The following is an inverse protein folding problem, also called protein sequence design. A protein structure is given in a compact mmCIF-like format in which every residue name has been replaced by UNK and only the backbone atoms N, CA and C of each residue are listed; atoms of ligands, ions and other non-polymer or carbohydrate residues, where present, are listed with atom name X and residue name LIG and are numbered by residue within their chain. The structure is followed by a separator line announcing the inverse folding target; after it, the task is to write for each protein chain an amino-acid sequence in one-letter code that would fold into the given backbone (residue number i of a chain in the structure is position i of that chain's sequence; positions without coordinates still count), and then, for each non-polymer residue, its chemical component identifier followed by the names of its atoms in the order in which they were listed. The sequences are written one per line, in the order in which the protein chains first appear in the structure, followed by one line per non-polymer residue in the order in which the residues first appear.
data_IF_689364160115
#
_entry.id   IF_689364160115
#
_cell.length_a   1.000
_cell.length_b   1.000
_cell.length_c   1.000
_cell.angle_alpha   90.00
_cell.angle_beta   90.00
_cell.angle_gamma   90.00
#
_symmetry.space_group_name_H-M   'P 1'
#
loop_
_entity.id
_entity.type
_entity.pdbx_description
1 polymer ?
#
# COMPACT_ATOMS: atom_id res chain seq x y z
N UNK A 1 35.74 -66.22 36.65
CA UNK A 1 36.04 -66.53 35.46
C UNK A 1 34.87 -67.63 34.55
N UNK A 2 34.49 -66.77 33.39
CA UNK A 2 33.54 -67.29 32.47
C UNK A 2 33.73 -69.10 32.23
N UNK A 3 33.19 -70.43 32.46
CA UNK A 3 33.51 -71.32 32.00
C UNK A 3 33.36 -71.59 30.63
N UNK A 4 34.48 -72.42 30.18
CA UNK A 4 35.31 -73.14 28.68
C UNK A 4 33.10 -73.13 27.31
N UNK A 5 32.46 -73.74 28.05
CA UNK A 5 31.36 -73.60 27.26
C UNK A 5 30.81 -72.52 27.01
N UNK A 6 30.81 -71.70 27.65
CA UNK A 6 30.28 -70.08 27.48
C UNK A 6 30.72 -69.31 26.04
N UNK A 7 32.05 -69.70 26.38
CA UNK A 7 33.03 -68.85 25.30
C UNK A 7 32.52 -69.96 23.69
N UNK A 8 32.56 -71.52 24.03
CA UNK A 8 32.07 -71.99 22.79
C UNK A 8 30.64 -71.81 22.47
N UNK A 9 29.80 -71.63 22.85
CA UNK A 9 28.24 -71.67 22.90
C UNK A 9 28.00 -69.88 22.29
N UNK A 10 28.83 -68.92 22.50
CA UNK A 10 28.72 -67.58 22.14
C UNK A 10 29.71 -67.38 20.70
N UNK A 11 30.50 -68.20 20.55
CA UNK A 11 31.07 -68.72 19.11
C UNK A 11 30.60 -69.40 18.02
N UNK A 12 30.13 -70.72 18.72
CA UNK A 12 28.79 -71.20 17.96
C UNK A 12 27.52 -70.68 17.51
N UNK A 13 27.26 -69.81 18.12
CA UNK A 13 26.04 -68.99 17.90
C UNK A 13 25.97 -67.15 17.93
N UNK A 14 26.59 -67.00 17.00
CA UNK A 14 26.97 -65.16 17.45
C UNK A 14 25.36 -64.51 17.11
N UNK A 15 24.82 -64.36 18.50
CA UNK A 15 23.85 -63.10 18.31
C UNK A 15 24.07 -62.11 17.28
N UNK A 16 23.65 -62.03 16.13
CA UNK A 16 23.45 -60.71 15.12
C UNK A 16 23.25 -59.73 16.05
N UNK A 17 23.33 -58.56 17.21
CA UNK A 17 22.67 -57.15 17.32
C UNK A 17 22.96 -56.25 16.53
N UNK A 18 23.56 -56.49 15.34
CA UNK A 18 23.98 -55.47 14.28
C UNK A 18 23.08 -55.46 13.48
N UNK A 19 22.33 -56.45 13.10
CA UNK A 19 21.14 -56.74 12.26
C UNK A 19 19.99 -55.86 12.76
N UNK A 20 19.91 -56.30 13.90
CA UNK A 20 18.41 -55.46 14.62
C UNK A 20 18.61 -54.30 15.05
N UNK A 21 20.06 -54.08 15.49
CA UNK A 21 20.52 -52.39 15.63
C UNK A 21 20.07 -51.52 14.26
N UNK A 22 20.68 -51.98 13.36
CA UNK A 22 20.58 -51.09 11.62
C UNK A 22 18.74 -51.42 11.37
N UNK A 23 18.33 -52.08 11.98
CA UNK A 23 16.36 -52.21 11.58
C UNK A 23 15.96 -51.26 12.25
N UNK A 24 16.08 -51.36 13.82
CA UNK A 24 15.74 -50.34 14.41
C UNK A 24 16.39 -48.73 14.69
N UNK A 25 17.54 -48.29 14.20
CA UNK A 25 17.66 -47.48 13.79
C UNK A 25 17.10 -46.71 12.29
N UNK A 26 17.00 -47.59 11.21
CA UNK A 26 16.65 -47.13 10.03
C UNK A 26 14.76 -47.28 10.53
N UNK A 27 13.95 -47.79 11.28
CA UNK A 27 12.74 -47.52 11.64
C UNK A 27 12.69 -46.18 12.24
N UNK A 28 13.34 -46.12 13.40
CA UNK A 28 13.68 -44.56 14.15
C UNK A 28 13.85 -43.72 13.30
N UNK A 29 14.63 -43.27 12.28
CA UNK A 29 15.03 -42.35 11.22
C UNK A 29 13.80 -42.11 10.23
N UNK A 30 12.89 -43.45 9.94
CA UNK A 30 12.28 -42.91 8.73
C UNK A 30 10.70 -42.43 9.90
N UNK A 31 10.61 -43.00 11.21
CA UNK A 31 9.64 -42.51 11.85
C UNK A 31 9.66 -40.67 11.95
N UNK A 32 11.23 -40.53 12.23
CA UNK A 32 11.65 -39.14 12.76
C UNK A 32 11.37 -38.06 11.36
N UNK A 33 11.39 -38.84 10.27
CA UNK A 33 11.56 -38.35 8.95
C UNK A 33 9.61 -38.06 8.52
N UNK A 34 9.13 -39.05 8.97
CA UNK A 34 7.48 -39.01 9.09
C UNK A 34 7.04 -38.10 9.67
N UNK A 35 7.42 -38.05 10.90
CA UNK A 35 6.57 -37.34 12.24
C UNK A 35 7.34 -35.84 11.90
N UNK A 36 8.61 -35.04 10.89
CA UNK A 36 9.46 -34.04 10.20
C UNK A 36 8.24 -33.71 9.11
N UNK A 37 7.54 -34.04 8.76
CA UNK A 37 7.20 -34.13 7.51
C UNK A 37 5.43 -33.68 7.62
N UNK A 38 5.10 -34.34 9.03
CA UNK A 38 3.21 -34.22 8.85
C UNK A 38 3.23 -32.91 9.86
N UNK A 39 4.55 -32.68 10.72
CA UNK A 39 4.67 -31.62 11.87
C UNK A 39 5.32 -30.74 11.25
N UNK A 40 5.91 -30.37 10.31
CA UNK A 40 6.02 -29.14 9.63
C UNK A 40 5.14 -28.58 8.06
N UNK A 41 4.41 -29.64 7.83
CA UNK A 41 3.33 -29.27 6.96
C UNK A 41 4.06 -29.40 5.57
N UNK A 42 2.91 -28.74 4.67
CA UNK A 42 3.35 -27.94 3.46
C UNK A 42 4.10 -26.54 3.48
N UNK A 43 5.30 -26.59 3.80
CA UNK A 43 5.51 -24.97 3.86
C UNK A 43 5.36 -24.09 2.67
N UNK A 44 5.13 -24.72 1.42
CA UNK A 44 4.76 -23.99 0.21
C UNK A 44 3.83 -24.70 -0.53
N UNK A 45 2.42 -24.82 0.73
CA UNK A 45 1.04 -24.81 0.51
C UNK A 45 0.61 -23.59 -0.13
N UNK A 46 0.30 -23.00 -1.33
CA UNK A 46 -0.53 -22.13 -1.50
C UNK A 46 -2.24 -22.30 -1.81
N UNK A 47 -2.81 -21.20 -1.97
CA UNK A 47 -4.25 -21.19 -2.09
C UNK A 47 -4.11 -20.56 -3.44
N UNK A 48 -5.63 -20.77 -3.91
CA UNK A 48 -5.27 -19.91 -4.96
C UNK A 48 -6.76 -19.49 -5.32
N UNK A 49 -7.06 -18.17 -5.96
CA UNK A 49 -8.32 -17.28 -6.12
C UNK A 49 -8.23 -17.28 -7.91
N UNK A 50 -9.50 -18.04 -8.16
CA UNK A 50 -9.95 -17.63 -9.82
C UNK A 50 -10.32 -15.93 -10.31
N UNK A 51 -9.87 -15.52 -10.78
CA UNK A 51 -9.67 -14.08 -11.34
C UNK A 51 -10.58 -14.15 -12.73
N UNK A 52 -11.10 -15.01 -13.58
CA UNK A 52 -11.26 -14.87 -14.79
C UNK A 52 -12.11 -16.55 -14.87
N UNK A 53 -12.77 -16.46 -16.15
CA UNK A 53 -13.31 -17.86 -16.87
C UNK A 53 -12.44 -19.46 -16.84
N UNK A 54 -12.94 -20.33 -16.69
CA UNK A 54 -12.12 -21.69 -16.69
C UNK A 54 -10.85 -21.36 -17.74
N UNK A 55 -9.65 -22.31 -17.32
CA UNK A 55 -8.83 -22.39 -18.43
C UNK A 55 -8.27 -21.49 -19.33
N UNK A 56 -8.16 -20.08 -18.65
CA UNK A 56 -7.76 -19.06 -18.91
C UNK A 56 -6.31 -18.52 -18.55
N UNK A 57 -6.00 -19.29 -17.26
CA UNK A 57 -4.51 -19.13 -16.37
C UNK A 57 -5.25 -18.00 -15.83
N UNK A 58 -6.39 -17.04 -15.20
CA UNK A 58 -6.68 -16.05 -14.76
C UNK A 58 -6.79 -16.66 -13.56
N UNK A 59 -5.66 -16.46 -12.25
CA UNK A 59 -5.71 -16.90 -10.97
C UNK A 59 -4.84 -16.01 -10.61
N UNK A 60 -4.86 -15.89 -8.88
CA UNK A 60 -3.68 -15.69 -8.17
C UNK A 60 -3.42 -16.56 -7.29
N UNK A 61 -1.86 -16.93 -6.87
CA UNK A 61 -1.82 -17.86 -6.02
C UNK A 61 -0.98 -17.16 -5.17
N UNK A 62 -1.16 -17.54 -3.58
CA UNK A 62 -0.91 -16.98 -2.49
C UNK A 62 0.08 -17.92 -1.70
N UNK A 63 1.03 -17.78 -1.04
CA UNK A 63 1.47 -18.71 0.13
C UNK A 63 -0.03 -18.85 1.62
N UNK A 64 0.05 -20.04 1.95
CA UNK A 64 -0.92 -19.78 3.08
C UNK A 64 -0.21 -19.37 4.20
N UNK A 65 0.98 -19.36 4.26
CA UNK A 65 1.59 -18.84 5.32
C UNK A 65 1.64 -17.08 5.26
N UNK A 66 1.36 -16.38 4.05
CA UNK A 66 1.91 -15.39 4.16
C UNK A 66 0.07 -14.57 4.43
N UNK A 67 -0.93 -15.38 3.72
CA UNK A 67 -2.39 -14.80 4.19
C UNK A 67 -2.45 -15.18 5.91
N UNK A 68 -1.52 -16.19 6.19
CA UNK A 68 -2.13 -16.14 7.59
C UNK A 68 -1.56 -15.43 8.75
N UNK A 69 -0.94 -14.42 8.13
CA UNK A 69 0.13 -13.05 8.95
C UNK A 69 -1.35 -11.72 8.41
N UNK A 70 -1.74 -11.74 9.48
CA UNK A 70 -2.45 -9.68 9.35
C UNK A 70 -1.31 -9.03 8.85
N UNK A 71 -1.81 -7.79 8.01
CA UNK A 71 -0.92 -6.71 8.57
C UNK A 71 -0.91 -5.74 10.10
N UNK A 72 0.38 -6.48 10.53
CA UNK A 72 0.87 -5.62 11.66
C UNK A 72 0.16 -4.37 12.31
N UNK A 73 -0.20 -3.32 11.18
CA UNK A 73 -0.36 -2.47 10.99
C UNK A 73 -1.79 -1.75 11.74
N UNK A 74 -2.49 -3.28 11.49
CA UNK A 74 -4.50 -3.12 11.91
C UNK A 74 -4.33 -3.30 13.50
N UNK A 75 -3.49 -3.78 14.34
CA UNK A 75 -3.34 -3.39 15.60
C UNK A 75 -2.49 -2.66 16.72
N UNK A 76 -1.86 -1.67 15.75
CA UNK A 76 -1.24 -0.59 15.85
C UNK A 76 -2.02 0.68 15.98
N UNK A 77 -3.63 0.76 15.29
CA UNK A 77 -4.42 1.02 14.93
C UNK A 77 -5.33 1.96 15.96
N UNK A 78 -5.02 3.20 15.89
CA UNK A 78 -6.27 3.87 17.60
C UNK A 78 -7.35 3.79 16.67
N UNK A 79 -8.51 3.60 17.50
CA UNK A 79 -9.86 3.82 17.30
C UNK A 79 -9.95 4.47 18.44
N UNK A 80 -11.54 5.26 19.04
CA UNK A 80 -12.22 6.18 19.93
C UNK A 80 -12.96 5.98 19.63
N UNK A 81 -14.53 5.92 20.37
CA UNK A 81 -15.70 6.03 19.61
C UNK A 81 -16.03 7.42 19.76
N UNK A 82 -17.11 8.23 18.78
CA UNK A 82 -17.58 9.60 18.91
C UNK A 82 -18.39 10.04 19.47
N UNK A 83 -18.55 10.88 20.17
CA UNK A 83 -19.61 11.42 21.22
C UNK A 83 -20.70 12.07 20.25
N UNK A 84 -22.08 11.45 20.92
CA UNK A 84 -23.54 11.63 20.15
C UNK A 84 -23.88 13.13 20.19
N UNK A 85 -23.49 14.79 19.62
CA UNK A 85 -24.17 15.70 19.93
C UNK A 85 -25.59 15.27 20.36
N UNK A 86 -25.70 16.14 21.47
CA UNK A 86 -27.42 16.09 21.67
C UNK A 86 -27.80 17.70 22.02
N UNK A 87 -27.26 18.12 21.43
CA UNK A 87 -27.87 19.81 20.64
C UNK A 87 -27.78 20.60 21.71
N UNK A 88 -27.37 21.85 21.25
CA UNK A 88 -26.73 23.25 22.32
C UNK A 88 -25.74 23.23 22.76
N UNK A 89 -24.62 22.46 22.70
CA UNK A 89 -23.19 22.53 22.64
C UNK A 89 -22.54 23.71 21.86
N UNK A 90 -21.44 24.40 22.28
CA UNK A 90 -20.21 25.02 21.28
C UNK A 90 -20.09 24.16 20.61
N UNK A 91 -19.94 25.06 19.12
CA UNK A 91 -19.23 24.32 18.40
C UNK A 91 -17.28 24.86 18.26
N UNK A 92 -16.48 24.41 17.81
CA UNK A 92 -15.16 24.57 17.84
C UNK A 92 -14.61 25.70 17.23
N UNK A 93 -15.71 26.24 16.22
CA UNK A 93 -15.45 27.49 15.53
C UNK A 93 -15.63 28.70 16.51
N UNK A 94 -16.25 28.43 17.56
CA UNK A 94 -16.87 29.33 18.58
C UNK A 94 -16.55 29.41 19.96
N UNK A 95 -15.33 28.40 19.94
CA UNK A 95 -14.46 28.44 21.18
C UNK A 95 -13.03 28.73 20.80
N UNK A 96 -12.55 28.25 19.76
CA UNK A 96 -11.04 27.90 19.69
C UNK A 96 -10.96 29.39 18.38
N UNK A 97 -9.81 29.51 18.32
CA UNK A 97 -9.44 30.82 17.62
C UNK A 97 -8.89 29.83 16.32
N UNK A 98 -9.17 30.69 15.07
CA UNK A 98 -8.13 29.69 13.57
C UNK A 98 -8.87 28.39 13.45
N UNK A 99 -10.11 27.98 13.72
CA UNK A 99 -10.74 27.05 12.70
C UNK A 99 -10.94 27.07 12.10
N UNK A 100 -10.53 26.55 10.93
CA UNK A 100 -10.55 26.78 9.66
C UNK A 100 -11.88 25.41 8.64
N UNK A 101 -11.38 24.02 9.18
CA UNK A 101 -12.25 23.41 8.44
C UNK A 101 -12.89 22.09 9.04
N UNK A 102 -12.31 22.05 10.69
CA UNK A 102 -13.30 21.62 11.92
C UNK A 102 -14.05 22.28 12.73
N UNK A 103 -14.67 23.11 11.78
CA UNK A 103 -15.52 23.98 12.66
C UNK A 103 -16.70 23.77 13.27
N UNK A 104 -17.26 22.93 12.37
CA UNK A 104 -18.69 22.38 13.00
C UNK A 104 -18.63 21.49 14.08
N UNK A 105 -17.59 21.10 14.55
CA UNK A 105 -17.51 20.10 15.80
C UNK A 105 -17.93 20.32 17.07
N UNK A 106 -18.14 19.71 17.96
CA UNK A 106 -18.20 19.99 19.17
C UNK A 106 -17.12 20.02 19.98
N UNK A 107 -16.79 20.25 21.02
CA UNK A 107 -15.31 20.33 21.59
C UNK A 107 -14.92 19.53 22.04
N UNK A 108 -15.53 18.28 22.44
CA UNK A 108 -15.54 16.85 22.63
C UNK A 108 -14.96 16.03 21.27
N UNK A 109 -15.57 16.20 20.33
CA UNK A 109 -15.41 15.49 18.73
C UNK A 109 -14.36 15.92 18.40
N UNK A 110 -14.03 17.48 18.55
CA UNK A 110 -12.71 18.18 18.07
C UNK A 110 -11.59 17.67 18.90
N UNK A 111 -11.42 18.10 20.26
CA UNK A 111 -10.49 17.24 20.74
C UNK A 111 -9.90 15.75 20.62
N UNK A 112 -11.14 15.07 20.53
CA UNK A 112 -10.94 13.54 20.22
C UNK A 112 -10.28 13.79 18.71
N UNK A 113 -10.49 14.21 17.34
CA UNK A 113 -9.69 13.79 16.19
C UNK A 113 -8.90 14.38 16.45
N UNK A 114 -8.35 15.55 17.40
CA UNK A 114 -7.19 15.56 17.77
C UNK A 114 -5.90 14.92 18.26
N UNK A 115 -7.01 14.12 18.92
CA UNK A 115 -6.13 12.80 19.60
C UNK A 115 -5.89 11.85 19.00
N UNK A 116 -6.72 11.79 17.93
CA UNK A 116 -6.62 10.49 17.05
C UNK A 116 -5.38 11.03 15.97
N UNK A 117 -5.02 12.30 14.71
CA UNK A 117 -4.72 12.56 14.07
C UNK A 117 -3.16 12.99 15.24
N UNK A 118 -3.19 12.72 16.33
CA UNK A 118 -1.57 12.78 17.32
C UNK A 118 -1.30 11.13 17.09
N UNK A 119 -2.08 10.68 17.45
CA UNK A 119 -1.48 8.81 17.60
C UNK A 119 -1.13 8.14 15.77
N UNK A 120 -1.99 8.75 14.85
CA UNK A 120 -1.58 8.51 13.34
C UNK A 120 -0.49 9.21 12.77
N UNK A 121 -0.25 10.32 13.06
CA UNK A 121 1.12 10.67 12.24
C UNK A 121 2.29 11.24 13.42
N UNK A 122 2.14 11.43 14.52
CA UNK A 122 3.20 12.15 15.25
C UNK A 122 3.03 11.55 17.05
N UNK A 123 3.07 10.42 16.96
CA UNK A 123 2.89 9.52 18.63
C UNK A 123 3.87 9.85 19.34
N UNK A 124 4.89 10.06 18.60
CA UNK A 124 6.34 10.09 19.33
C UNK A 124 6.34 11.82 20.28
N UNK A 125 6.14 12.52 18.71
CA UNK A 125 6.41 13.93 19.36
C UNK A 125 5.02 14.81 19.50
N UNK A 126 3.77 14.00 19.61
CA UNK A 126 2.47 14.15 20.72
C UNK A 126 1.72 15.99 19.47
N UNK A 127 1.36 16.67 20.62
CA UNK A 127 0.38 17.55 19.84
C UNK A 127 1.97 18.81 19.67
N UNK A 128 2.84 19.02 19.90
CA UNK A 128 3.57 19.79 19.69
C UNK A 128 4.47 19.70 18.21
N UNK A 129 4.09 18.50 17.85
CA UNK A 129 4.49 18.08 16.17
C UNK A 129 3.88 19.62 15.80
N UNK A 130 2.40 19.28 15.36
CA UNK A 130 2.07 20.35 14.86
C UNK A 130 1.41 21.75 15.70
N UNK A 131 1.61 22.41 16.82
CA UNK A 131 1.43 23.50 17.78
C UNK A 131 2.63 24.14 18.34
N UNK A 132 3.61 23.31 18.67
CA UNK A 132 5.05 23.59 19.26
C UNK A 132 4.70 23.28 20.06
N UNK A 133 5.84 23.67 21.76
CA UNK A 133 5.87 23.04 22.65
C UNK A 133 5.75 24.75 23.34
N UNK A 134 4.28 24.82 23.46
CA UNK A 134 3.58 26.62 23.40
C UNK A 134 2.19 26.41 24.65
N UNK A 135 1.81 27.14 25.19
CA UNK A 135 0.26 27.10 26.22
C UNK A 135 -0.59 26.94 24.84
N UNK A 136 -2.47 25.62 25.49
CA UNK A 136 -2.70 25.80 24.80
C UNK A 136 -3.66 26.99 23.85
N UNK A 137 -3.84 27.93 25.13
CA UNK A 137 -4.77 29.21 23.95
C UNK A 137 -3.67 29.90 22.79
N UNK A 138 -2.34 29.43 22.51
CA UNK A 138 -1.86 29.24 21.55
C UNK A 138 -1.49 28.43 20.24
N UNK A 139 -2.16 27.30 20.74
CA UNK A 139 -2.46 26.51 19.05
C UNK A 139 -3.18 27.10 18.54
N UNK A 140 -4.07 27.92 18.20
CA UNK A 140 -4.30 28.68 16.80
C UNK A 140 -3.01 29.11 15.97
N UNK A 141 -2.13 29.12 16.69
CA UNK A 141 -0.85 30.36 15.72
C UNK A 141 -0.66 29.20 14.71
N UNK A 142 -0.12 29.84 12.82
CA UNK A 142 0.19 28.49 12.06
C UNK A 142 1.64 29.20 11.80
N UNK A 143 2.43 28.90 12.81
CA UNK A 143 4.05 29.70 12.72
C UNK A 143 4.62 28.14 12.29
N UNK A 144 3.90 27.05 12.64
CA UNK A 144 4.88 25.57 12.07
C UNK A 144 4.18 25.24 10.92
N UNK A 145 4.83 25.30 10.04
CA UNK A 145 4.78 24.36 8.58
C UNK A 145 3.79 23.03 8.73
N UNK A 146 4.33 22.00 9.81
CA UNK A 146 3.70 20.98 10.06
C UNK A 146 1.72 21.01 10.09
N UNK A 147 1.38 21.91 10.71
CA UNK A 147 -0.14 22.82 11.12
C UNK A 147 -0.25 23.48 9.95
N UNK A 148 -0.26 23.96 8.94
CA UNK A 148 -0.45 24.57 7.73
C UNK A 148 -0.25 23.02 6.33
N UNK A 149 0.37 21.99 6.71
CA UNK A 149 0.02 20.65 5.67
C UNK A 149 -0.60 20.22 6.58
N UNK A 150 -1.24 19.80 7.88
CA UNK A 150 -1.82 18.67 8.78
C UNK A 150 -3.37 19.72 8.23
N UNK A 151 -3.88 20.95 7.92
CA UNK A 151 -5.09 21.34 7.63
C UNK A 151 -5.17 20.77 5.88
N UNK A 152 -4.00 21.32 5.12
CA UNK A 152 -4.38 20.48 3.86
C UNK A 152 -4.66 18.90 4.04
N UNK A 153 -4.05 18.36 4.45
CA UNK A 153 -4.45 16.65 4.73
C UNK A 153 -5.81 16.46 5.23
N UNK A 154 -6.41 17.08 6.10
CA UNK A 154 -7.60 17.17 6.93
C UNK A 154 -8.55 17.04 5.37
N UNK A 155 -8.84 18.21 4.24
CA UNK A 155 -9.27 18.78 3.15
C UNK A 155 -9.13 17.35 2.66
N UNK A 156 -7.81 16.73 2.32
CA UNK A 156 -7.48 15.89 1.13
C UNK A 156 -8.30 14.73 1.70
N UNK A 157 -8.18 13.97 2.90
CA UNK A 157 -8.99 12.90 3.70
C UNK A 157 -10.29 12.92 3.29
N UNK A 158 -10.72 13.95 4.04
CA UNK A 158 -12.09 14.74 3.52
C UNK A 158 -12.82 14.24 2.30
N UNK A 159 -11.98 14.93 1.49
CA UNK A 159 -12.59 14.53 -0.10
C UNK A 159 -12.26 13.45 -0.12
N UNK A 160 -11.09 12.70 -0.01
CA UNK A 160 -11.04 11.21 -0.74
C UNK A 160 -12.21 10.48 0.23
N UNK A 161 -12.90 10.29 1.16
CA UNK A 161 -13.75 9.57 1.34
C UNK A 161 -15.49 9.96 1.08
N UNK A 162 -15.27 11.30 0.76
CA UNK A 162 -16.52 12.41 -0.38
C UNK A 162 -16.58 11.90 -1.55
N UNK A 163 -15.57 12.58 -2.05
CA UNK A 163 -15.63 12.52 -3.82
C UNK A 163 -15.17 11.48 -4.45
N UNK A 164 -14.35 10.52 -3.88
CA UNK A 164 -13.81 9.03 -4.37
C UNK A 164 -14.34 7.85 -3.49
N UNK A 165 -15.58 7.92 -3.02
CA UNK A 165 -16.25 6.60 -2.48
C UNK A 165 -16.42 5.83 -3.50
N UNK A 166 -16.61 6.31 -4.84
CA UNK A 166 -16.17 4.74 -6.05
C UNK A 166 -14.76 3.72 -6.01
N UNK A 167 -14.49 4.89 -5.38
CA UNK A 167 -12.74 4.35 -5.08
C UNK A 167 -12.65 3.31 -3.70
N UNK A 168 -13.04 4.19 -2.55
CA UNK A 168 -12.33 3.75 -1.40
C UNK A 168 -13.69 2.90 -0.83
N UNK A 169 -14.57 3.18 -1.35
CA UNK A 169 -15.62 2.04 -0.60
C UNK A 169 -16.60 1.24 -1.08
N UNK A 170 -16.08 1.44 -3.14
CA UNK A 170 -16.68 0.12 -3.97
C UNK A 170 -16.93 -1.03 -2.88
N UNK A 171 -16.48 -1.98 -2.39
CA UNK A 171 -16.78 -3.41 -2.10
C UNK A 171 -17.55 -3.26 -0.48
N UNK A 172 -17.12 -2.30 -0.11
CA UNK A 172 -17.39 -2.13 1.68
C UNK A 172 -17.01 -0.74 1.90
N UNK A 173 -17.88 0.09 3.25
CA UNK A 173 -17.22 1.36 3.79
C UNK A 173 -16.18 1.02 4.73
N UNK A 174 -14.97 1.63 4.70
CA UNK A 174 -14.02 1.72 4.62
C UNK A 174 -13.35 3.03 4.67
N UNK A 175 -13.49 3.75 3.70
CA UNK A 175 -12.48 5.22 3.76
C UNK A 175 -10.88 5.22 3.61
N UNK A 176 -10.64 6.25 4.46
CA UNK A 176 -9.46 6.51 4.67
C UNK A 176 -8.82 7.58 5.67
N UNK A 177 -8.24 7.35 6.43
CA UNK A 177 -7.66 8.28 7.33
C UNK A 177 -6.04 8.94 7.62
N UNK A 178 -6.10 9.48 8.28
CA UNK A 178 -4.33 9.88 8.47
C UNK A 178 -3.70 8.81 8.43
N UNK A 179 -3.67 7.44 9.18
CA UNK A 179 -3.29 6.32 9.52
C UNK A 179 -2.94 5.22 8.47
N UNK A 180 -4.10 5.75 7.20
CA UNK A 180 -3.87 4.57 5.96
C UNK A 180 -2.45 5.13 5.28
N UNK A 181 -1.81 6.57 5.53
CA UNK A 181 -0.58 6.40 4.88
C UNK A 181 0.23 6.74 5.95
N UNK A 182 0.09 7.53 6.98
CA UNK A 182 1.40 7.82 8.06
C UNK A 182 1.87 6.60 8.87
N UNK A 183 0.70 5.80 9.10
CA UNK A 183 1.30 4.80 9.90
C UNK A 183 2.20 4.57 10.77
N UNK A 184 1.50 6.09 11.70
CA UNK A 184 2.33 6.42 13.01
C UNK A 184 3.63 7.42 12.90
N UNK A 185 3.89 7.05 11.77
CA UNK A 185 5.31 7.99 11.23
C UNK A 185 4.96 9.39 10.58
N UNK A 186 5.78 10.37 10.74
CA UNK A 186 4.98 12.33 10.44
C UNK A 186 5.90 11.88 9.18
N UNK A 187 6.23 11.52 8.60
CA UNK A 187 6.04 11.02 7.26
C UNK A 187 6.40 9.99 6.40
N UNK A 188 5.23 9.93 5.60
CA UNK A 188 4.97 8.65 5.48
C UNK A 188 6.12 7.27 4.06
N UNK A 189 5.83 6.53 4.25
CA UNK A 189 6.47 5.18 3.47
C UNK A 189 6.30 5.28 2.64
N UNK A 190 6.72 5.16 1.85
CA UNK A 190 6.31 4.65 0.30
C UNK A 190 5.86 6.27 -0.47
N UNK A 191 6.04 7.35 -0.35
CA UNK A 191 6.16 8.53 -1.07
C UNK A 191 7.13 8.09 -2.00
N UNK A 192 6.83 9.11 -2.86
CA UNK A 192 7.88 9.36 -4.33
C UNK A 192 8.38 10.48 -4.71
N UNK A 193 9.36 10.69 -5.26
CA UNK A 193 9.78 12.11 -5.61
C UNK A 193 10.32 11.84 -7.14
N UNK A 194 10.61 12.93 -7.80
CA UNK A 194 11.13 12.71 -9.36
C UNK A 194 12.95 11.98 -9.13
N UNK A 195 12.98 11.44 -10.19
CA UNK A 195 14.10 10.66 -9.92
C UNK A 195 14.95 10.45 -11.26
N UNK A 196 13.94 10.69 -12.72
CA UNK A 196 14.55 10.63 -13.37
C UNK A 196 15.12 11.97 -14.40
N UNK A 197 16.02 12.37 -15.60
CA UNK A 197 16.96 10.89 -15.87
C UNK A 197 17.47 10.29 -14.73
N UNK A 198 17.64 8.79 -14.83
CA UNK A 198 18.49 8.03 -14.01
C UNK A 198 19.25 7.65 -14.46
N UNK A 199 19.95 7.56 -15.57
CA UNK A 199 21.29 7.85 -16.28
C UNK A 199 21.62 9.03 -17.12
N UNK A 200 23.19 9.70 -16.36
CA UNK A 200 23.48 11.18 -16.55
C UNK A 200 24.36 10.97 -17.88
N UNK A 201 24.67 9.69 -17.96
CA UNK A 201 25.63 9.95 -19.72
C UNK A 201 24.91 9.62 -20.59
N UNK A 202 23.44 9.73 -20.67
CA UNK A 202 22.81 9.71 -22.09
C UNK A 202 21.69 10.53 -21.97
N UNK A 203 21.23 10.98 -22.98
CA UNK A 203 19.63 12.00 -23.26
C UNK A 203 18.64 10.66 -23.87
N UNK A 204 17.39 11.47 -23.85
CA UNK A 204 16.54 10.72 -24.22
C UNK A 204 15.75 9.30 -23.40
N UNK A 205 15.74 8.81 -24.24
CA UNK A 205 14.84 6.90 -23.90
C UNK A 205 15.91 6.28 -23.17
N UNK A 206 17.03 6.32 -23.72
CA UNK A 206 18.47 5.88 -22.65
C UNK A 206 18.48 6.46 -21.33
N UNK A 207 18.16 7.79 -20.79
CA UNK A 207 18.30 8.47 -20.19
C UNK A 207 17.62 8.08 -18.27
N UNK A 208 16.21 7.43 -18.75
CA UNK A 208 14.87 6.98 -18.14
C UNK A 208 14.84 5.56 -17.90
N UNK A 209 15.80 4.86 -18.20
CA UNK A 209 15.41 3.07 -17.85
C UNK A 209 16.63 2.56 -17.97
N UNK A 210 17.01 1.33 -17.72
CA UNK A 210 18.33 0.44 -18.12
C UNK A 210 18.65 0.62 -16.30
N UNK A 211 18.17 1.18 -15.85
CA UNK A 211 18.95 1.39 -14.31
C UNK A 211 17.73 0.65 -13.42
N UNK A 212 18.32 -0.60 -12.36
CA UNK A 212 17.33 -0.55 -10.91
C UNK A 212 17.12 0.55 -10.44
N UNK A 213 15.77 0.94 -10.26
CA UNK A 213 15.19 1.92 -9.38
C UNK A 213 13.74 1.12 -8.74
N UNK A 214 13.61 2.19 -7.43
CA UNK A 214 13.04 1.42 -6.81
C UNK A 214 11.26 1.86 -7.53
N UNK A 215 11.18 3.19 -8.71
CA UNK A 215 10.07 3.05 -8.78
C UNK A 215 9.52 2.22 -10.29
N UNK A 216 10.79 1.63 -11.02
CA UNK A 216 10.58 0.46 -11.97
C UNK A 216 10.32 -1.11 -11.04
N UNK A 217 10.37 -1.26 -9.93
CA UNK A 217 9.95 -2.34 -9.37
C UNK A 217 11.15 -3.21 -9.30
N UNK A 218 12.26 -2.58 -9.38
CA UNK A 218 13.58 -3.73 -9.83
C UNK A 218 13.56 -3.88 -10.87
N UNK A 219 13.62 -3.78 -11.92
CA UNK A 219 13.70 -3.98 -13.38
C UNK A 219 14.13 -3.08 -14.13
N UNK A 220 14.37 -3.28 -15.13
CA UNK A 220 15.24 -2.25 -16.31
C UNK A 220 13.92 -1.13 -16.78
N UNK A 221 13.01 -1.17 -16.78
CA UNK A 221 11.83 -0.26 -17.06
C UNK A 221 12.29 0.52 -16.83
N UNK A 222 11.61 2.05 -17.65
CA UNK A 222 11.44 3.53 -17.53
C UNK A 222 10.89 3.86 -15.78
N UNK A 223 11.84 4.33 -15.47
CA UNK A 223 12.12 4.55 -14.19
C UNK A 223 11.29 6.38 -13.75
N UNK A 224 10.50 6.93 -15.13
CA UNK A 224 9.84 8.03 -14.97
C UNK A 224 8.34 8.01 -15.22
N UNK A 225 7.52 6.51 -15.00
CA UNK A 225 6.51 6.15 -15.12
C UNK A 225 5.52 7.10 -14.22
N UNK A 226 5.41 6.84 -12.45
CA UNK A 226 4.81 7.68 -11.68
C UNK A 226 4.94 9.05 -12.39
N UNK A 227 5.89 10.00 -12.79
CA UNK A 227 5.44 11.16 -13.38
C UNK A 227 5.19 11.49 -14.12
N UNK A 228 5.13 10.74 -15.12
CA UNK A 228 4.36 11.02 -16.44
C UNK A 228 3.01 10.30 -16.47
N UNK A 229 2.61 9.49 -15.41
CA UNK A 229 1.28 8.94 -15.70
C UNK A 229 0.33 9.37 -14.44
N UNK A 230 1.28 10.11 -13.40
CA UNK A 230 0.64 10.22 -11.58
C UNK A 230 0.59 11.56 -11.62
N UNK A 231 1.45 12.32 -12.15
CA UNK A 231 1.81 13.93 -12.30
C UNK A 231 1.08 14.66 -13.46
N UNK A 232 1.97 14.39 -14.66
CA UNK A 232 1.66 14.26 -16.04
C UNK A 232 0.04 14.33 -16.65
N UNK A 233 -0.15 13.54 -16.00
CA UNK A 233 -1.62 12.62 -16.86
C UNK A 233 -1.79 12.28 -18.17
N UNK A 234 -0.39 12.00 -18.57
CA UNK A 234 -0.30 11.56 -20.03
C UNK A 234 -1.03 10.25 -20.02
N UNK A 235 -0.97 9.70 -21.52
CA UNK A 235 -2.14 8.89 -21.69
C UNK A 235 -1.36 7.39 -21.52
N UNK A 236 -1.96 6.48 -21.10
CA UNK A 236 -1.42 4.99 -20.58
C UNK A 236 -1.51 4.19 -21.69
N UNK A 237 -2.54 4.11 -23.02
CA UNK A 237 -3.06 3.69 -23.80
C UNK A 237 -2.34 3.64 -24.60
N UNK A 238 -1.59 2.28 -24.92
CA UNK A 238 -0.75 1.85 -26.63
C UNK A 238 -1.50 0.99 -27.38
N UNK A 239 -2.20 0.74 -27.34
CA UNK A 239 -3.27 -0.29 -28.24
C UNK A 239 -3.57 0.74 -29.43
N UNK A 240 -3.43 0.32 -30.98
CA UNK A 240 -4.48 0.72 -31.80
C UNK A 240 -5.18 -0.71 -31.96
N UNK A 241 -6.58 -0.03 -31.76
CA UNK A 241 -7.59 -1.29 -31.95
C UNK A 241 -8.55 -1.77 -33.50
N UNK A 242 -7.60 -1.46 -34.58
CA UNK A 242 -7.76 -1.37 -35.91
C UNK A 242 -6.90 -2.36 -36.25
N UNK A 243 -7.64 -3.36 -36.68
CA UNK A 243 -6.77 -4.63 -37.17
C UNK A 243 -6.04 -3.76 -38.69
N UNK A 244 -4.84 -3.98 -39.22
CA UNK A 244 -3.88 -3.52 -39.93
C UNK A 244 -4.25 -1.76 -40.01
N UNK A 245 -4.03 -1.14 -38.91
CA UNK A 245 -3.83 -0.03 -38.71
C UNK A 245 -2.40 0.50 -39.71
N UNK A 246 -2.49 1.94 -40.97
CA UNK A 246 -1.43 2.54 -41.21
C UNK A 246 -0.95 3.64 -40.81
N UNK A 247 -0.60 3.57 -39.24
CA UNK A 247 0.01 4.15 -38.71
C UNK A 247 1.33 3.73 -38.39
N UNK A 248 2.41 4.39 -38.59
CA UNK A 248 3.70 4.29 -38.75
C UNK A 248 4.46 4.90 -37.36
N UNK A 249 5.39 4.34 -36.25
CA UNK A 249 5.72 4.96 -35.03
C UNK A 249 6.66 5.95 -35.27
N UNK A 250 6.79 6.46 -36.54
CA UNK A 250 7.63 8.11 -36.83
C UNK A 250 6.28 9.45 -37.05
N UNK A 251 4.68 8.23 -37.14
CA UNK A 251 3.94 9.39 -36.54
C UNK A 251 3.57 10.35 -35.81
N UNK A 252 3.53 11.27 -35.71
CA UNK A 252 2.91 12.35 -34.42
C UNK A 252 2.11 11.94 -33.63
N UNK A 253 2.18 11.56 -32.23
CA UNK A 253 0.95 11.16 -31.30
C UNK A 253 0.82 9.73 -31.51
N UNK A 254 1.46 8.66 -32.25
CA UNK A 254 1.79 7.16 -32.57
C UNK A 254 2.06 6.56 -30.99
N UNK A 255 1.39 6.46 -30.17
CA UNK A 255 2.01 5.17 -29.19
C UNK A 255 3.32 4.57 -29.47
N UNK A 256 4.51 4.38 -29.24
CA UNK A 256 5.39 3.57 -29.89
C UNK A 256 5.67 2.42 -28.93
N UNK A 257 6.76 1.22 -28.84
CA UNK A 257 7.49 0.73 -28.11
C UNK A 257 7.90 1.19 -26.37
N UNK A 258 8.16 2.45 -26.97
CA UNK A 258 8.67 2.89 -25.43
C UNK A 258 7.43 3.64 -24.73
N UNK A 259 6.63 3.84 -25.23
CA UNK A 259 5.02 4.44 -24.44
C UNK A 259 4.93 2.91 -23.96
N UNK A 260 4.69 1.66 -24.70
CA UNK A 260 4.58 0.47 -24.07
C UNK A 260 5.52 -0.10 -23.03
N UNK A 261 6.81 0.15 -22.72
CA UNK A 261 7.58 0.18 -21.79
C UNK A 261 7.22 0.76 -20.53
N UNK A 262 7.27 1.89 -20.50
CA UNK A 262 6.56 3.20 -19.58
C UNK A 262 4.95 2.51 -19.21
N UNK A 263 4.14 2.44 -19.59
CA UNK A 263 3.29 1.91 -19.46
C UNK A 263 3.07 0.65 -19.05
N UNK A 264 4.39 -0.25 -19.12
CA UNK A 264 4.55 -1.49 -18.37
C UNK A 264 5.11 -1.33 -17.17
N UNK A 265 5.83 -0.36 -17.01
CA UNK A 265 6.73 0.01 -15.66
C UNK A 265 5.29 0.25 -14.78
N UNK A 266 4.78 1.20 -14.88
CA UNK A 266 3.37 1.49 -14.11
C UNK A 266 2.64 0.13 -13.95
N UNK A 267 2.12 -0.53 -14.63
CA UNK A 267 1.36 -1.75 -14.06
C UNK A 267 2.07 -2.56 -13.61
N UNK A 268 3.54 -3.02 -13.72
CA UNK A 268 4.02 -3.40 -12.54
C UNK A 268 4.37 -2.88 -10.84
N UNK A 269 4.35 -1.32 -11.05
CA UNK A 269 4.23 -0.71 -9.92
C UNK A 269 3.10 -0.79 -9.65
N UNK A 270 1.92 -0.28 -10.15
CA UNK A 270 0.57 -0.83 -9.41
C UNK A 270 0.41 -2.35 -8.93
N UNK A 271 0.68 -3.22 -9.52
CA UNK A 271 0.40 -4.95 -9.46
C UNK A 271 1.54 -4.87 -8.11
N UNK A 272 2.84 -4.35 -8.15
CA UNK A 272 3.60 -4.66 -7.07
C UNK A 272 3.04 -3.94 -5.44
N UNK A 273 2.35 -2.85 -5.92
CA UNK A 273 1.67 -1.88 -5.27
C UNK A 273 0.89 -2.36 -4.02
N UNK A 274 -0.62 -2.89 -4.91
CA UNK A 274 -1.60 -3.89 -4.15
C UNK A 274 -1.11 -5.76 -4.03
N UNK A 275 0.30 -6.01 -3.95
CA UNK A 275 0.51 -7.23 -3.70
C UNK A 275 -0.07 -8.08 -4.65
N UNK A 276 -0.26 -8.03 -5.72
CA UNK A 276 -1.39 -8.49 -7.46
C UNK A 276 -0.43 -8.35 -8.35
N UNK A 277 -1.26 -9.43 -9.49
CA UNK A 277 -0.81 -9.93 -10.74
C UNK A 277 -1.33 -8.80 -11.66
N UNK A 278 -0.56 -9.40 -13.31
CA UNK A 278 -1.61 -8.45 -14.06
C UNK A 278 -3.17 -9.45 -14.22
N UNK A 279 -3.28 -10.71 -14.16
CA UNK A 279 -4.53 -11.28 -14.09
C UNK A 279 -5.42 -11.06 -12.78
N UNK A 280 -5.18 -10.10 -12.25
CA UNK A 280 -6.13 -9.64 -11.12
C UNK A 280 -7.15 -8.57 -11.61
N UNK A 281 -6.73 -7.97 -12.60
CA UNK A 281 -7.92 -6.61 -13.28
C UNK A 281 -7.49 -7.05 -15.24
N UNK A 282 -6.45 -7.94 -16.13
CA UNK A 282 -6.96 -7.95 -17.12
C UNK A 282 -6.54 -9.78 -17.41
N UNK A 283 -7.24 -9.94 -18.60
CA UNK A 283 -6.89 -11.30 -19.71
C UNK A 283 -5.82 -10.59 -20.24
N UNK A 284 -4.70 -11.19 -19.88
CA UNK A 284 -3.37 -11.07 -20.71
C UNK A 284 -3.33 -11.22 -21.89
N UNK A 285 -4.66 -11.99 -22.81
CA UNK A 285 -4.71 -12.19 -23.95
C UNK A 285 -5.03 -10.88 -24.82
N UNK A 286 -5.72 -9.84 -24.06
CA UNK A 286 -5.93 -8.40 -24.68
C UNK A 286 -6.45 -7.77 -23.46
N UNK A 287 -5.26 -7.31 -23.36
CA UNK A 287 -5.42 -6.28 -21.73
C UNK A 287 -6.26 -4.83 -22.06
N UNK A 288 -6.68 -4.59 -23.31
CA UNK A 288 -7.22 -2.96 -23.92
C UNK A 288 -8.51 -3.28 -23.66
N UNK A 289 -8.92 -4.87 -23.72
CA UNK A 289 -10.43 -5.28 -23.93
C UNK A 289 -11.33 -5.17 -22.56
N UNK A 290 -12.42 -3.82 -22.88
CA UNK A 290 -13.10 -4.11 -21.37
C UNK A 290 -13.89 -4.85 -21.23
N UNK A 291 -14.60 -6.07 -22.39
CA UNK A 291 -15.21 -6.97 -22.31
C UNK A 291 -14.36 -8.18 -21.59
N UNK A 292 -13.15 -8.00 -21.40
CA UNK A 292 -12.57 -9.13 -21.00
C UNK A 292 -11.45 -8.95 -19.77
N UNK A 293 -11.32 -7.74 -19.12
CA UNK A 293 -11.34 -7.47 -17.44
C UNK A 293 -11.96 -7.86 -16.36
N UNK A 294 -11.39 -7.25 -15.39
CA UNK A 294 -12.56 -7.84 -14.18
C UNK A 294 -12.76 -6.40 -13.43
N UNK A 295 -13.59 -6.57 -12.61
CA UNK A 295 -14.13 -4.94 -12.35
C UNK A 295 -13.18 -3.88 -11.52
N UNK A 296 -12.13 -4.80 -10.74
CA UNK A 296 -11.02 -4.42 -10.58
C UNK A 296 -10.10 -3.21 -11.57
N UNK A 297 -10.66 -3.75 -12.71
CA UNK A 297 -10.14 -2.61 -13.86
C UNK A 297 -10.43 -1.26 -13.81
N UNK A 298 -11.51 -1.51 -13.37
CA UNK A 298 -12.73 0.35 -13.61
C UNK A 298 -12.19 0.71 -12.19
N UNK A 299 -11.94 0.08 -10.90
CA UNK A 299 -11.55 0.35 -9.57
C UNK A 299 -10.16 1.20 -9.93
N UNK A 300 -9.34 0.54 -10.26
CA UNK A 300 -7.90 1.30 -10.67
C UNK A 300 -7.75 2.25 -11.59
N UNK A 301 -8.76 2.78 -12.38
CA UNK A 301 -9.19 3.69 -13.21
C UNK A 301 -9.46 4.57 -12.30
N UNK A 302 -10.33 5.00 -11.00
CA UNK A 302 -10.69 5.40 -10.62
C UNK A 302 -9.51 6.28 -9.03
N UNK A 303 -8.99 4.57 -8.82
CA UNK A 303 -7.43 5.31 -8.42
C UNK A 303 -6.39 6.03 -8.78
N UNK A 304 -6.25 6.16 -10.45
CA UNK A 304 -4.91 6.69 -11.15
C UNK A 304 -5.92 8.10 -10.87
N UNK A 305 -6.94 8.41 -11.24
CA UNK A 305 -7.64 9.18 -11.28
C UNK A 305 -7.36 10.27 -9.79
N UNK A 306 -7.93 9.13 -8.95
CA UNK A 306 -7.60 9.91 -7.76
C UNK A 306 -6.50 10.55 -7.23
N UNK A 307 -5.05 9.63 -7.30
CA UNK A 307 -3.71 9.97 -6.91
C UNK A 307 -3.66 11.24 -8.10
N UNK A 308 -3.81 11.43 -8.92
CA UNK A 308 -3.69 12.35 -9.65
C UNK A 308 -3.91 13.56 -9.38
N UNK A 309 -5.31 13.89 -8.98
CA UNK A 309 -5.56 15.23 -8.17
C UNK A 309 -4.93 15.21 -6.80
N UNK A 310 -4.75 14.19 -5.68
CA UNK A 310 -3.68 13.84 -4.79
C UNK A 310 -2.70 14.98 -5.01
N UNK A 311 -1.79 14.37 -5.76
CA UNK A 311 -0.62 15.19 -6.31
C UNK A 311 -0.70 16.19 -6.97
N UNK A 312 -1.60 16.85 -7.38
CA UNK A 312 -1.71 18.13 -8.00
C UNK A 312 -2.61 19.40 -7.79
N UNK A 313 -3.55 18.92 -6.88
CA UNK A 313 -4.34 19.67 -6.00
C UNK A 313 -3.64 20.18 -4.64
N UNK A 314 -3.34 18.62 -3.68
CA UNK A 314 -2.86 18.70 -2.29
C UNK A 314 -1.43 18.89 -2.44
N UNK A 315 -0.48 17.72 -2.84
CA UNK A 315 0.83 17.85 -2.47
C UNK A 315 1.89 18.52 -2.85
N UNK A 316 1.63 18.53 -4.58
CA UNK A 316 2.47 19.57 -5.22
C UNK A 316 2.65 20.83 -4.73
N UNK A 317 1.52 21.83 -4.62
CA UNK A 317 0.99 22.95 -4.19
C UNK A 317 1.49 23.12 -2.93
N UNK A 318 2.28 22.19 -2.24
CA UNK A 318 2.89 22.57 -0.93
C UNK A 318 4.43 22.62 -0.69
N UNK A 319 5.23 22.29 -2.34
CA UNK A 319 6.05 22.77 -2.05
C UNK A 319 7.16 23.53 -1.33
N UNK A 320 6.46 24.96 -1.08
CA UNK A 320 7.18 25.79 -0.61
C UNK A 320 6.83 26.22 0.71
N UNK A 321 6.10 25.29 1.30
CA UNK A 321 5.33 25.27 2.92
C UNK A 321 6.94 24.21 3.80
N UNK A 322 7.15 23.05 2.75
CA UNK A 322 7.78 22.20 3.36
C UNK A 322 9.32 22.85 3.21
N UNK A 323 10.11 22.25 4.90
CA UNK A 323 11.46 22.35 4.48
C UNK A 323 12.13 21.77 3.93
N UNK A 324 13.51 22.10 3.46
CA UNK A 324 14.14 21.78 2.34
C UNK A 324 14.85 20.13 2.64
N UNK A 325 14.76 19.23 4.09
CA UNK A 325 15.00 18.42 4.11
C UNK A 325 13.78 17.64 3.97
N UNK A 326 12.64 17.78 3.40
CA UNK A 326 11.28 17.59 3.26
C UNK A 326 10.63 17.20 1.56
N UNK A 327 12.08 18.02 0.89
CA UNK A 327 11.62 17.73 -0.27
C UNK A 327 13.04 16.56 -1.10
N UNK A 328 12.54 16.70 -2.10
CA UNK A 328 13.19 15.66 -3.43
C UNK A 328 14.60 15.75 -3.42
N UNK A 329 15.56 14.76 -2.94
CA UNK A 329 16.69 15.01 -2.58
C UNK A 329 17.94 15.53 -4.22
N UNK A 330 17.00 15.10 -5.13
CA UNK A 330 17.50 15.49 -6.33
C UNK A 330 16.87 17.02 -7.23
N UNK A 331 15.84 16.78 -7.29
CA UNK A 331 14.73 18.17 -7.32
C UNK A 331 14.39 19.17 -6.60
N UNK A 332 14.36 18.88 -5.79
CA UNK A 332 13.89 19.89 -4.85
C UNK A 332 11.94 19.67 -4.75
N UNK A 333 11.58 18.53 -5.45
CA UNK A 333 10.05 18.43 -5.55
C UNK A 333 9.40 17.98 -4.36
N UNK A 334 8.46 18.30 -3.71
CA UNK A 334 7.33 18.38 -3.42
C UNK A 334 7.05 16.86 -3.10
N UNK A 335 7.21 15.78 -2.01
CA UNK A 335 6.84 14.34 -1.79
C UNK A 335 5.36 13.95 -2.38
N UNK A 336 5.15 13.47 -3.06
CA UNK A 336 3.80 12.93 -3.46
C UNK A 336 3.37 11.52 -3.63
N UNK A 337 2.29 11.31 -3.58
CA UNK A 337 1.48 10.02 -2.87
C UNK A 337 1.12 8.82 -4.17
N UNK A 338 1.53 7.53 -4.46
CA UNK A 338 0.50 6.56 -5.10
C UNK A 338 0.24 5.24 -4.48
N UNK A 339 0.11 4.65 -5.46
CA UNK A 339 -0.67 3.46 -4.92
C UNK A 339 0.00 3.04 -3.78
N UNK A 340 1.15 2.56 -3.59
CA UNK A 340 2.12 2.11 -2.55
C UNK A 340 1.70 2.67 -1.36
N UNK A 341 1.84 4.07 -1.52
CA UNK A 341 1.75 4.90 -0.48
C UNK A 341 0.39 4.97 0.99
N UNK A 342 -0.64 4.11 0.19
CA UNK A 342 -1.91 3.33 0.91
C UNK A 342 -1.40 2.06 0.95
N UNK A 343 -1.64 1.39 -0.12
CA UNK A 343 -2.08 0.09 0.16
C UNK A 343 -0.75 -0.52 0.71
N UNK A 344 0.18 -0.56 0.44
CA UNK A 344 1.30 -1.19 1.21
C UNK A 344 1.49 -2.73 0.99
N UNK A 345 1.31 -3.00 -0.19
CA UNK A 345 1.40 -4.11 -0.63
C UNK A 345 0.18 -5.38 -0.55
N UNK A 346 -0.70 -4.29 0.12
CA UNK A 346 -2.12 -5.32 -0.24
C UNK A 346 -3.60 -4.70 -1.24
N UNK A 347 -4.10 -5.46 -1.75
CA UNK A 347 -5.32 -5.55 -2.55
C UNK A 347 -5.92 -4.46 -1.80
N UNK A 348 -6.39 -4.14 -0.58
CA UNK A 348 -6.96 -3.14 0.34
C UNK A 348 -6.45 -2.47 1.30
N UNK A 349 -5.68 -1.32 1.69
CA UNK A 349 -5.01 -0.87 2.64
C UNK A 349 -5.74 -1.68 4.07
N UNK A 350 -4.94 -1.76 4.86
CA UNK A 350 -4.95 -2.59 6.12
C UNK A 350 -5.99 -3.39 6.27
N UNK A 351 -5.84 -4.61 4.99
CA UNK A 351 -6.86 -5.26 4.99
C UNK A 351 -8.05 -5.11 4.97
N UNK A 352 -8.87 -3.66 3.98
CA UNK A 352 -9.79 -3.01 4.28
C UNK A 352 -10.20 -3.41 5.78
N UNK A 353 -9.96 -3.15 6.69
CA UNK A 353 -10.85 -2.74 8.17
C UNK A 353 -11.24 -0.99 7.85
N UNK A 354 -12.21 -1.24 8.47
CA UNK A 354 -13.61 -0.19 8.24
C UNK A 354 -12.31 0.90 9.50
N UNK A 355 -11.95 1.97 8.83
CA UNK A 355 -11.11 3.13 9.45
C UNK A 355 -12.22 3.92 9.34
N UNK A 356 -12.84 4.85 8.59
CA UNK A 356 -13.71 5.75 8.76
C UNK A 356 -14.84 5.87 9.96
N UNK A 357 -15.30 4.15 10.03
CA UNK A 357 -16.72 4.01 10.78
C UNK A 357 -16.95 4.81 11.99
N UNK A 358 -15.51 5.10 12.66
CA UNK A 358 -15.63 6.15 14.35
C UNK A 358 -15.43 7.33 14.13
N UNK A 359 -14.83 7.77 12.65
CA UNK A 359 -14.56 8.99 12.47
C UNK A 359 -15.39 10.15 11.64
N UNK A 360 -16.58 10.06 11.38
CA UNK A 360 -17.15 10.84 10.51
C UNK A 360 -17.07 12.30 10.36
N UNK A 361 -16.90 13.01 11.39
CA UNK A 361 -15.78 14.01 10.80
C UNK A 361 -14.72 14.09 9.96
N UNK A 362 -14.31 13.25 9.51
CA UNK A 362 -13.02 13.09 8.26
C UNK A 362 -13.75 12.19 6.96
N UNK A 363 -15.37 11.64 6.88
CA UNK A 363 -16.14 11.37 6.22
C UNK A 363 -16.37 11.85 4.78
N UNK A 364 -16.59 13.30 5.49
CA UNK A 364 -17.07 14.33 4.64
C UNK A 364 -16.83 15.61 4.82
N UNK A 365 -17.40 16.47 3.59
CA UNK A 365 -16.56 18.35 4.01
C UNK A 365 -18.00 18.96 4.43
N UNK A 366 -18.87 18.58 4.96
CA UNK A 366 -19.83 18.70 5.60
C UNK A 366 -20.26 18.43 7.06
N UNK A 367 -21.02 19.09 7.71
CA UNK A 367 -21.39 18.55 9.06
C UNK A 367 -21.30 16.83 9.79
N UNK A 368 -20.37 16.56 10.08
CA UNK A 368 -20.90 15.16 10.23
C UNK A 368 -22.33 14.30 11.06
N UNK A 369 -22.03 13.52 10.59
CA UNK A 369 -23.64 12.48 11.20
C UNK A 369 -23.10 11.70 11.94
N UNK A 370 -23.69 11.35 13.30
CA UNK A 370 -23.17 10.64 14.22
C UNK A 370 -24.74 9.75 14.26
N UNK A 371 -24.49 8.50 14.55
CA UNK A 371 -25.83 7.58 14.22
C UNK A 371 -25.23 6.18 15.25
#
# INVERSE_FOLDING_TARGET
MLPNWFFKWNSERPANIYGPAILVGAVGSAVIVVVALISLGQPYATASIQTGPAGTGMSRTEFKSDLAKPDPSIEAMYFDEPYIPEGGENLAKDIYKNVQVLGDLTEDNFNRVMGAMTQWVAPEQGCAYCHGDVALEEYGADDLYTKVVARRMIQMTQNINENWDGHVNVNKEVGVTCFTCHRGENVPSDIWFRIAPVTKATEGWSAVQNRVTVQSQYTSLPSDALETYLLKTESIKVHNLDAHADEYPSDPDVPTWQNAERTFSLMNYISNSLGVNCVFCHNSRAFYDPGQVTPQWATELLGISMVQELNNEYLVPLTEVYPPERLGPVYQDAPKAACKTCHKGYQQPLQGTNVIGNYPELAATGAPVYD
#
